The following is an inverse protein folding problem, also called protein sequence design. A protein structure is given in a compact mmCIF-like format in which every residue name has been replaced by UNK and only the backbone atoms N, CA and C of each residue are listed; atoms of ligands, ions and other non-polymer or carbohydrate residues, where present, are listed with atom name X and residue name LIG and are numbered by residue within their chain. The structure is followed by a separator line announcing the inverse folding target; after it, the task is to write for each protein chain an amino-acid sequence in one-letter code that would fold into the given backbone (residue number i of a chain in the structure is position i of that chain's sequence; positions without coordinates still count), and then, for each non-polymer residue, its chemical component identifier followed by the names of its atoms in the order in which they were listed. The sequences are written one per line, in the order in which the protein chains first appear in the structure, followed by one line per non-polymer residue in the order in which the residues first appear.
data_IF_605084479317
#
_entry.id   IF_605084479317
#
_cell.length_a   1.000
_cell.length_b   1.000
_cell.length_c   1.000
_cell.angle_alpha   90.00
_cell.angle_beta   90.00
_cell.angle_gamma   90.00
#
_symmetry.space_group_name_H-M   'P 1'
#
loop_
_entity.id
_entity.type
_entity.pdbx_description
1 polymer ?
#
# COMPACT_ATOMS: atom_id res chain seq x y z
N UNK A 1 34.39 -13.08 11.39
CA UNK A 1 34.38 -11.43 11.88
C UNK A 1 34.77 -10.77 10.05
N UNK A 2 33.81 -10.32 9.80
CA UNK A 2 34.18 -9.81 8.53
C UNK A 2 34.24 -8.01 8.51
N UNK A 3 35.29 -7.06 8.17
CA UNK A 3 34.74 -5.66 8.19
C UNK A 3 33.93 -4.96 7.52
N UNK A 4 32.38 -4.26 7.86
CA UNK A 4 31.84 -3.19 7.39
C UNK A 4 32.34 -2.60 6.70
N UNK A 5 31.41 -2.21 5.50
CA UNK A 5 32.30 -0.84 4.90
C UNK A 5 31.90 0.33 4.65
N UNK A 6 31.80 1.54 4.78
CA UNK A 6 30.61 2.47 4.97
C UNK A 6 30.59 2.56 3.45
N UNK A 7 29.05 3.57 3.77
CA UNK A 7 28.36 3.72 2.18
C UNK A 7 29.75 5.05 1.66
N UNK A 8 29.55 5.03 0.19
CA UNK A 8 29.60 5.48 -1.01
C UNK A 8 29.21 6.99 -0.51
N UNK A 9 29.88 8.09 -0.78
CA UNK A 9 29.18 9.62 -0.54
C UNK A 9 28.84 9.97 -2.49
N UNK A 10 27.23 9.91 -2.90
CA UNK A 10 26.85 10.50 -3.78
C UNK A 10 27.33 12.09 -4.32
N UNK A 11 28.18 12.08 -5.11
CA UNK A 11 28.04 13.53 -5.51
C UNK A 11 26.77 13.84 -6.25
N UNK A 12 26.27 15.00 -6.04
CA UNK A 12 25.61 15.74 -7.75
C UNK A 12 26.06 15.81 -8.70
N UNK A 13 25.76 15.46 -9.64
CA UNK A 13 25.76 15.69 -11.00
C UNK A 13 25.07 16.96 -11.52
N UNK A 14 25.79 17.69 -12.11
CA UNK A 14 25.43 19.14 -12.40
C UNK A 14 24.90 18.63 -14.00
N UNK A 15 23.72 18.66 -14.31
CA UNK A 15 22.91 18.72 -15.32
C UNK A 15 23.47 19.92 -16.25
N UNK A 16 23.93 20.29 -17.29
CA UNK A 16 24.08 21.35 -17.98
C UNK A 16 22.97 21.19 -18.87
N UNK A 17 22.23 22.16 -19.43
CA UNK A 17 21.60 22.49 -20.55
C UNK A 17 21.51 21.76 -22.11
N UNK A 18 20.94 21.00 -22.07
CA UNK A 18 20.92 20.38 -23.77
C UNK A 18 19.49 21.04 -23.85
N UNK A 19 19.00 22.33 -24.76
CA UNK A 19 18.55 22.72 -25.85
C UNK A 19 17.60 21.89 -26.51
N UNK A 20 16.31 21.56 -27.14
CA UNK A 20 15.77 21.19 -27.88
C UNK A 20 14.59 21.21 -28.52
N UNK A 21 15.04 22.37 -29.75
CA UNK A 21 14.48 22.92 -30.57
C UNK A 21 13.07 22.12 -31.26
N UNK A 22 11.86 22.58 -30.71
CA UNK A 22 10.06 21.88 -31.32
C UNK A 22 10.05 22.55 -32.27
N UNK A 23 9.66 22.10 -33.69
CA UNK A 23 9.03 22.31 -34.98
C UNK A 23 7.33 22.67 -34.65
N UNK A 24 7.07 23.48 -35.30
CA UNK A 24 5.80 23.48 -35.22
C UNK A 24 4.89 23.55 -36.15
N UNK A 25 3.91 22.40 -36.54
CA UNK A 25 2.60 22.01 -37.42
C UNK A 25 2.27 20.66 -37.01
N UNK A 26 1.09 21.08 -36.77
CA UNK A 26 -0.32 20.35 -36.97
C UNK A 26 -1.52 20.32 -36.12
N UNK A 27 -1.70 21.70 -35.84
CA UNK A 27 -3.02 21.88 -35.38
C UNK A 27 -3.73 22.62 -36.59
N UNK A 28 -4.22 22.05 -37.35
CA UNK A 28 -5.11 22.65 -38.17
C UNK A 28 -6.12 21.65 -38.80
N UNK A 29 -6.95 21.05 -38.25
CA UNK A 29 -8.12 20.51 -39.35
C UNK A 29 -9.31 19.85 -38.12
N UNK A 30 -10.64 20.46 -38.07
CA UNK A 30 -11.60 19.84 -37.44
C UNK A 30 -11.82 20.77 -36.35
N UNK A 31 -12.26 22.37 -36.70
CA UNK A 31 -13.56 22.54 -35.47
C UNK A 31 -14.38 23.22 -36.68
N UNK A 32 -15.38 22.25 -36.69
CA UNK A 32 -16.21 22.77 -37.94
C UNK A 32 -17.60 21.62 -37.65
N UNK A 33 -18.38 22.43 -36.52
CA UNK A 33 -19.60 21.37 -36.77
C UNK A 33 -20.23 21.72 -35.30
N UNK A 34 -20.69 23.13 -35.15
CA UNK A 34 -22.35 23.93 -34.26
C UNK A 34 -23.29 23.18 -34.82
N UNK A 35 -24.19 22.19 -34.05
CA UNK A 35 -25.55 21.68 -34.87
C UNK A 35 -26.35 22.11 -33.77
N UNK A 36 -27.04 23.46 -33.65
CA UNK A 36 -28.66 23.81 -33.64
C UNK A 36 -29.81 23.44 -34.43
N UNK A 37 -30.28 22.86 -34.17
CA UNK A 37 -31.89 22.62 -34.36
C UNK A 37 -32.57 21.23 -34.07
N UNK A 38 -33.66 20.94 -33.22
CA UNK A 38 -34.55 21.58 -33.22
C UNK A 38 -35.45 20.15 -33.55
N UNK A 39 -36.28 20.15 -32.44
CA UNK A 39 -38.16 19.32 -33.06
C UNK A 39 -38.35 18.42 -33.72
N UNK A 40 -38.25 16.89 -33.70
CA UNK A 40 -39.49 16.04 -34.65
C UNK A 40 -39.17 14.61 -34.16
N UNK A 41 -39.42 14.03 -32.64
CA UNK A 41 -40.69 12.99 -33.34
C UNK A 41 -41.41 12.22 -31.71
N UNK A 42 -42.82 12.25 -31.59
CA UNK A 42 -43.29 11.34 -31.03
C UNK A 42 -44.07 10.36 -31.46
N UNK A 43 -43.60 9.10 -31.04
CA UNK A 43 -44.99 8.27 -30.70
C UNK A 43 -44.86 6.90 -30.15
N UNK A 44 -45.19 6.98 -29.09
CA UNK A 44 -45.42 4.87 -28.34
C UNK A 44 -45.28 3.62 -28.28
N UNK A 45 -44.98 3.42 -27.34
CA UNK A 45 -44.94 1.75 -27.11
C UNK A 45 -45.47 1.76 -25.33
N UNK A 46 -46.86 1.77 -25.22
CA UNK A 46 -47.13 0.95 -24.11
C UNK A 46 -46.69 -0.47 -23.29
N UNK A 47 -46.30 -0.32 -21.94
CA UNK A 47 -46.68 -2.32 -21.22
C UNK A 47 -47.46 -1.11 -19.88
N UNK A 48 -48.62 -2.07 -19.59
CA UNK A 48 -49.43 -1.59 -18.31
C UNK A 48 -49.44 -2.66 -17.38
N UNK A 49 -49.41 -2.00 -16.13
CA UNK A 49 -50.29 -2.34 -14.41
C UNK A 49 -49.18 -2.53 -13.67
N UNK A 50 -50.07 -3.05 -12.25
CA UNK A 50 -50.56 -1.85 -11.51
C UNK A 50 -50.50 -1.86 -10.24
N UNK A 51 -51.24 -0.57 -9.61
CA UNK A 51 -51.67 0.02 -8.57
C UNK A 51 -51.00 -0.60 -7.12
N UNK A 52 -51.46 0.85 -5.89
CA UNK A 52 -51.14 0.75 -4.81
C UNK A 52 -50.35 0.83 -4.15
N UNK A 53 -49.93 0.76 -2.92
CA UNK A 53 -50.61 1.89 -2.02
C UNK A 53 -49.77 2.42 -1.13
N UNK A 54 -49.93 3.70 -0.58
CA UNK A 54 -49.04 4.12 0.53
C UNK A 54 -47.60 4.65 1.29
N UNK A 55 -47.28 5.95 0.85
CA UNK A 55 -46.03 6.06 1.45
C UNK A 55 -46.38 6.32 2.78
N UNK A 56 -45.89 7.40 3.65
CA UNK A 56 -44.18 7.61 4.27
C UNK A 56 -43.12 7.33 5.63
N UNK A 57 -41.96 6.97 5.55
CA UNK A 57 -41.16 7.27 6.32
C UNK A 57 -40.47 8.41 6.92
N UNK A 58 -40.92 8.67 8.26
CA UNK A 58 -40.22 10.13 8.81
C UNK A 58 -38.87 10.62 8.51
N UNK A 59 -38.51 11.90 7.78
CA UNK A 59 -37.13 12.40 8.36
C UNK A 59 -37.50 13.53 10.03
N UNK A 60 -36.78 12.74 11.00
CA UNK A 60 -36.09 14.08 11.83
C UNK A 60 -35.24 14.71 11.85
N UNK A 61 -34.51 15.69 11.24
CA UNK A 61 -34.65 16.64 12.11
C UNK A 61 -34.55 17.91 11.70
N UNK A 62 -35.75 18.80 11.89
CA UNK A 62 -36.11 20.65 11.92
C UNK A 62 -36.51 20.83 13.22
N UNK A 63 -35.43 21.75 14.06
CA UNK A 63 -36.08 23.49 14.15
C UNK A 63 -35.53 23.57 15.31
N UNK A 64 -34.32 24.77 15.26
CA UNK A 64 -35.52 26.23 15.25
C UNK A 64 -33.99 27.23 14.52
N UNK A 65 -34.54 28.27 13.51
CA UNK A 65 -35.62 29.47 13.26
C UNK A 65 -34.79 30.32 14.61
N UNK A 66 -34.66 31.79 14.52
CA UNK A 66 -34.93 32.66 12.95
C UNK A 66 -34.46 33.85 12.98
N UNK A 67 -33.76 34.78 12.12
CA UNK A 67 -34.06 35.95 12.56
C UNK A 67 -34.33 36.61 10.86
N UNK A 68 -35.47 37.50 10.76
CA UNK A 68 -35.80 37.84 9.35
C UNK A 68 -35.00 38.90 8.95
N UNK A 69 -35.19 39.60 7.71
CA UNK A 69 -34.94 40.91 7.39
C UNK A 69 -34.98 41.15 5.78
N UNK A 70 -35.82 41.65 4.69
CA UNK A 70 -36.57 41.27 3.36
C UNK A 70 -35.75 41.43 2.29
N UNK A 71 -35.99 40.67 1.04
CA UNK A 71 -35.61 40.78 -0.30
C UNK A 71 -36.43 42.74 -0.16
N UNK A 72 -35.21 42.99 -1.17
CA UNK A 72 -35.38 44.14 -2.25
C UNK A 72 -34.69 44.23 -3.27
N UNK A 73 -35.30 43.78 -4.57
CA UNK A 73 -34.93 43.78 -5.97
C UNK A 73 -33.97 45.19 -6.28
N UNK A 74 -33.14 44.59 -7.14
CA UNK A 74 -32.46 45.15 -7.83
C UNK A 74 -31.11 45.26 -8.69
N UNK A 75 -31.18 44.83 -9.69
CA UNK A 75 -29.76 44.98 -10.50
C UNK A 75 -28.96 43.65 -11.11
N UNK A 76 -29.14 43.31 -12.12
CA UNK A 76 -28.11 42.22 -12.53
C UNK A 76 -26.92 43.12 -12.97
N UNK A 77 -25.47 42.79 -12.80
CA UNK A 77 -24.06 42.76 -12.95
C UNK A 77 -22.98 41.42 -12.52
N UNK A 78 -22.26 40.94 -13.57
CA UNK A 78 -21.11 41.06 -13.18
C UNK A 78 -21.09 39.61 -12.88
N UNK A 79 -20.38 38.70 -13.42
CA UNK A 79 -19.14 37.51 -14.04
C UNK A 79 -18.64 37.50 -12.63
N UNK A 80 -18.38 36.93 -11.52
CA UNK A 80 -17.70 36.62 -10.59
C UNK A 80 -16.32 36.90 -11.26
N UNK A 81 -15.49 37.51 -12.03
CA UNK A 81 -13.95 37.75 -11.71
C UNK A 81 -13.56 37.27 -10.38
N UNK A 82 -12.94 35.95 -9.89
CA UNK A 82 -12.11 35.76 -8.66
C UNK A 82 -10.90 37.40 -8.46
N UNK A 83 -11.01 37.64 -7.76
CA UNK A 83 -9.85 38.56 -7.55
C UNK A 83 -8.62 38.09 -7.32
N UNK A 84 -8.06 38.50 -8.71
CA UNK A 84 -6.48 38.46 -8.49
C UNK A 84 -6.09 38.72 -7.25
N UNK A 85 -5.42 37.83 -6.24
CA UNK A 85 -4.72 38.26 -5.16
C UNK A 85 -3.14 39.21 -5.10
N UNK A 86 -3.19 40.39 -4.77
CA UNK A 86 -1.77 40.62 -5.15
C UNK A 86 -0.55 39.83 -4.68
N UNK A 87 0.26 39.33 -6.10
CA UNK A 87 1.16 39.24 -6.02
C UNK A 87 2.13 39.38 -4.66
N UNK A 88 1.87 40.97 -4.01
CA UNK A 88 2.83 41.65 -3.00
C UNK A 88 2.26 40.54 -1.52
N UNK A 89 0.59 40.29 -1.19
CA UNK A 89 0.69 40.15 -0.50
C UNK A 89 0.42 38.37 -0.24
N UNK A 90 1.18 38.04 -0.98
CA UNK A 90 1.36 36.38 -0.97
C UNK A 90 2.69 36.29 -0.87
N UNK A 91 4.24 37.58 -0.42
CA UNK A 91 5.02 37.67 -0.19
C UNK A 91 5.18 38.21 1.47
N UNK A 92 4.23 39.07 1.89
CA UNK A 92 3.72 39.11 3.20
C UNK A 92 2.99 38.53 3.68
N UNK A 93 2.38 37.71 3.63
CA UNK A 93 0.68 36.62 4.30
C UNK A 93 1.78 36.32 5.42
N UNK A 94 1.06 37.07 6.22
CA UNK A 94 1.53 35.85 7.78
C UNK A 94 1.09 34.46 7.13
N UNK A 95 1.74 33.63 8.15
CA UNK A 95 1.76 32.27 8.36
C UNK A 95 0.39 31.73 8.82
N UNK A 96 -0.89 31.01 8.55
CA UNK A 96 -1.66 30.76 8.78
C UNK A 96 -2.37 30.41 10.50
N UNK A 97 -2.74 31.79 10.82
CA UNK A 97 -2.85 31.59 12.34
C UNK A 97 -3.39 30.11 12.93
N UNK A 98 -2.65 30.06 13.86
CA UNK A 98 -2.99 28.39 14.78
C UNK A 98 -3.89 28.60 15.03
N UNK A 99 -5.17 27.94 14.75
CA UNK A 99 -6.20 28.61 15.74
C UNK A 99 -6.10 28.11 17.12
N UNK A 100 -7.19 29.12 18.13
CA UNK A 100 -6.94 28.81 19.24
C UNK A 100 -7.15 27.86 20.31
N UNK A 101 -8.45 26.71 19.30
CA UNK A 101 -8.34 25.53 19.60
C UNK A 101 -6.78 23.72 19.27
N UNK A 102 -5.87 24.38 18.59
CA UNK A 102 -4.92 23.84 17.96
C UNK A 102 -3.83 24.17 19.08
N UNK A 103 -3.91 25.02 19.66
CA UNK A 103 -2.73 25.43 21.19
C UNK A 103 -3.28 24.74 22.43
N UNK A 104 -4.75 25.13 22.40
CA UNK A 104 -4.94 24.24 23.55
C UNK A 104 -4.63 22.62 23.76
N UNK A 105 -5.22 22.34 22.81
CA UNK A 105 -4.90 20.65 22.10
C UNK A 105 -3.44 20.51 22.70
N UNK A 106 -2.65 20.94 21.88
CA UNK A 106 -0.97 20.82 21.92
C UNK A 106 -0.62 21.03 23.30
N UNK A 107 -1.33 22.31 23.89
CA UNK A 107 -0.84 22.03 25.71
C UNK A 107 -1.67 20.49 26.49
N UNK A 108 -2.35 20.47 26.10
CA UNK A 108 -3.44 19.05 26.91
C UNK A 108 -2.52 17.94 26.33
N UNK A 109 -1.63 17.59 25.07
CA UNK A 109 -1.33 16.48 24.64
C UNK A 109 0.03 16.73 25.32
N UNK A 110 0.96 17.58 25.42
CA UNK A 110 2.05 17.98 26.17
C UNK A 110 2.37 17.40 27.96
N UNK A 111 1.01 17.80 28.68
CA UNK A 111 0.79 17.60 30.07
C UNK A 111 0.50 15.94 30.22
N UNK A 112 0.00 15.58 29.25
CA UNK A 112 0.09 14.14 28.94
C UNK A 112 1.13 12.77 28.47
N UNK A 113 1.99 13.98 27.61
CA UNK A 113 3.53 13.13 27.45
C UNK A 113 3.76 13.41 28.61
N UNK A 114 4.37 14.74 29.90
CA UNK A 114 5.45 14.38 30.56
C UNK A 114 4.64 13.50 31.54
N UNK A 115 3.56 13.25 31.82
CA UNK A 115 2.55 12.15 32.60
C UNK A 115 3.64 10.60 32.70
N UNK A 116 3.49 10.45 30.98
CA UNK A 116 3.56 9.06 30.05
C UNK A 116 5.23 9.09 31.00
N UNK A 117 5.85 9.77 30.40
CA UNK A 117 7.29 9.85 30.51
C UNK A 117 7.98 9.87 32.09
N UNK A 118 7.08 10.69 33.23
CA UNK A 118 7.16 10.42 34.63
C UNK A 118 7.61 9.04 34.80
N UNK A 119 6.21 7.75 34.07
CA UNK A 119 6.18 6.51 34.73
C UNK A 119 7.19 5.59 33.80
N UNK A 120 8.16 5.15 34.84
CA UNK A 120 9.25 4.29 34.09
C UNK A 120 8.61 2.94 32.85
N UNK A 121 7.62 2.61 32.98
CA UNK A 121 7.44 1.65 32.28
C UNK A 121 6.69 2.21 30.67
N UNK A 122 5.75 3.30 31.01
CA UNK A 122 5.23 3.80 29.54
C UNK A 122 6.27 4.89 29.11
N UNK A 123 7.04 5.30 29.52
CA UNK A 123 8.71 6.10 29.27
C UNK A 123 9.13 4.93 28.07
N UNK A 124 9.68 3.65 28.97
CA UNK A 124 10.36 2.76 28.15
C UNK A 124 9.64 2.43 26.71
N UNK A 125 8.05 1.85 26.91
CA UNK A 125 7.24 1.37 25.82
C UNK A 125 7.75 2.60 24.61
N UNK A 126 7.41 4.28 25.37
CA UNK A 126 7.47 4.88 23.93
C UNK A 126 8.84 5.04 23.53
N UNK A 127 9.88 5.25 24.57
CA UNK A 127 10.78 4.88 23.43
C UNK A 127 11.32 4.04 22.25
N UNK A 128 10.47 3.02 23.21
CA UNK A 128 10.74 1.83 21.90
C UNK A 128 9.89 1.66 20.75
N UNK A 129 8.57 2.19 21.18
CA UNK A 129 8.21 2.18 19.99
C UNK A 129 8.94 3.79 18.78
N UNK A 130 9.48 4.49 19.43
CA UNK A 130 10.25 5.56 18.35
C UNK A 130 11.04 4.55 18.03
N UNK A 131 11.89 3.73 18.43
CA UNK A 131 12.88 2.82 17.72
C UNK A 131 12.52 2.05 17.05
N UNK A 132 11.04 1.56 17.03
CA UNK A 132 10.99 0.87 16.27
C UNK A 132 10.72 1.61 14.76
N UNK A 133 9.75 3.01 14.96
CA UNK A 133 9.04 4.01 13.78
C UNK A 133 10.83 3.81 13.32
N UNK A 134 11.50 4.52 13.90
CA UNK A 134 13.16 5.17 13.23
C UNK A 134 13.70 4.44 12.75
N UNK A 135 13.30 3.03 13.22
CA UNK A 135 14.08 1.52 12.43
C UNK A 135 13.18 1.35 11.08
N UNK A 136 12.04 1.30 11.27
CA UNK A 136 10.95 1.37 10.25
C UNK A 136 11.07 2.27 8.81
N UNK A 137 11.70 3.13 9.24
CA UNK A 137 11.93 5.09 8.16
C UNK A 137 13.24 4.72 7.64
N UNK A 138 14.28 3.52 8.34
CA UNK A 138 15.51 3.36 7.65
C UNK A 138 16.85 4.44 8.73
N UNK A 139 16.61 4.93 9.68
CA UNK A 139 17.61 5.35 10.18
C UNK A 139 18.80 4.78 11.56
N UNK A 140 18.69 3.84 11.09
CA UNK A 140 19.94 2.86 11.81
C UNK A 140 19.76 2.32 13.37
N UNK A 141 18.55 2.79 13.68
CA UNK A 141 17.92 2.53 15.02
C UNK A 141 17.98 1.14 15.75
N UNK A 142 18.98 0.12 17.09
CA UNK A 142 18.63 -0.76 17.23
C UNK A 142 20.00 -1.39 18.27
N UNK A 143 19.65 -2.33 19.02
CA UNK A 143 18.44 -2.71 19.41
C UNK A 143 17.24 -2.20 19.96
N UNK A 144 15.88 -2.84 19.66
CA UNK A 144 14.68 -1.92 19.88
C UNK A 144 13.85 -2.45 21.68
N UNK A 145 14.97 -2.50 22.38
CA UNK A 145 14.95 -2.54 23.89
C UNK A 145 14.03 -1.81 24.95
N UNK A 146 13.61 -0.61 24.30
CA UNK A 146 13.51 0.95 25.21
C UNK A 146 14.24 1.01 26.07
N UNK A 147 15.97 1.00 25.51
CA UNK A 147 16.58 2.10 26.00
C UNK A 147 16.95 3.31 25.45
N UNK A 148 16.98 4.07 26.02
CA UNK A 148 17.67 5.08 25.63
C UNK A 148 19.07 5.52 25.42
N UNK A 149 19.49 4.85 24.51
CA UNK A 149 21.41 4.91 24.29
C UNK A 149 21.47 5.71 23.10
N UNK A 150 23.15 5.82 23.32
CA UNK A 150 23.76 6.89 22.07
C UNK A 150 22.88 6.89 20.43
N UNK A 151 22.77 5.02 20.60
CA UNK A 151 22.61 5.25 19.31
C UNK A 151 21.17 5.60 18.74
N UNK A 152 20.23 5.49 19.82
CA UNK A 152 19.08 6.01 19.77
C UNK A 152 18.91 7.61 19.26
N UNK A 153 19.63 8.11 20.72
CA UNK A 153 20.05 9.73 20.22
C UNK A 153 20.43 9.98 19.07
N UNK A 154 21.08 9.31 18.57
CA UNK A 154 21.41 9.69 16.93
C UNK A 154 20.67 9.24 16.25
N UNK A 155 19.83 8.55 16.17
CA UNK A 155 18.84 7.97 15.02
C UNK A 155 17.99 9.50 14.81
N UNK A 156 17.12 9.59 16.37
CA UNK A 156 16.40 10.51 16.57
C UNK A 156 16.92 12.09 16.20
N UNK A 157 18.18 12.05 16.35
CA UNK A 157 18.95 13.81 15.73
C UNK A 157 18.84 13.86 14.49
N UNK A 158 19.59 12.99 13.55
CA UNK A 158 19.09 12.44 12.17
C UNK A 158 18.19 12.83 12.07
N UNK A 159 16.79 11.64 12.16
CA UNK A 159 15.07 12.29 12.07
C UNK A 159 14.83 13.53 12.19
N UNK A 160 15.13 14.29 12.96
CA UNK A 160 15.02 15.49 12.98
C UNK A 160 15.52 16.16 12.10
N UNK A 161 16.86 16.35 11.91
CA UNK A 161 17.40 17.24 10.90
C UNK A 161 17.25 17.09 9.74
N UNK A 162 16.90 15.32 8.92
CA UNK A 162 16.14 15.21 7.69
C UNK A 162 14.82 16.23 7.77
N UNK A 163 13.98 15.60 8.91
CA UNK A 163 12.73 16.91 8.68
C UNK A 163 12.72 18.16 8.80
N UNK A 164 13.74 18.61 8.83
CA UNK A 164 13.61 19.61 9.47
C UNK A 164 13.36 20.46 10.56
N UNK A 165 13.16 19.85 11.91
CA UNK A 165 13.23 20.08 12.75
C UNK A 165 14.24 19.88 14.24
N UNK A 166 14.53 20.52 15.08
CA UNK A 166 15.84 21.05 15.94
C UNK A 166 16.60 19.45 15.89
N UNK A 167 17.58 19.41 15.85
CA UNK A 167 18.20 18.28 15.75
C UNK A 167 18.78 18.41 17.39
N UNK A 168 17.96 17.94 18.71
CA UNK A 168 17.99 18.15 19.83
C UNK A 168 18.65 16.31 20.40
N UNK A 169 17.94 15.32 19.55
CA UNK A 169 18.23 14.42 19.75
C UNK A 169 17.53 13.56 21.07
N UNK A 170 16.43 14.31 21.15
CA UNK A 170 15.12 14.08 22.02
C UNK A 170 14.04 13.78 21.86
N UNK A 171 13.30 12.50 22.17
CA UNK A 171 12.03 12.49 21.91
C UNK A 171 11.16 13.68 22.35
N UNK A 172 10.98 15.20 22.13
CA UNK A 172 10.11 15.81 21.97
C UNK A 172 9.04 15.67 21.72
N UNK A 173 7.87 16.67 21.84
CA UNK A 173 6.44 16.62 21.39
C UNK A 173 6.34 17.28 19.86
N UNK A 174 6.75 17.78 18.90
CA UNK A 174 7.19 17.83 17.47
C UNK A 174 7.77 17.07 17.02
N UNK A 175 8.81 16.08 17.90
CA UNK A 175 8.93 14.68 17.11
C UNK A 175 8.52 13.64 17.17
N UNK A 176 7.28 13.52 18.55
CA UNK A 176 6.63 12.42 18.36
C UNK A 176 5.26 12.50 17.30
N UNK A 177 5.04 13.87 17.23
CA UNK A 177 4.14 14.27 16.69
C UNK A 177 4.36 14.16 15.13
N UNK A 178 5.57 14.15 14.55
CA UNK A 178 6.01 14.30 13.31
C UNK A 178 6.20 12.19 12.71
N UNK A 179 6.81 11.58 13.96
CA UNK A 179 6.99 10.59 14.15
C UNK A 179 5.72 9.78 13.88
N UNK A 180 4.68 9.82 14.41
CA UNK A 180 3.75 9.52 14.42
C UNK A 180 2.68 9.65 12.54
N UNK A 181 2.37 10.83 12.38
CA UNK A 181 1.99 11.42 10.85
C UNK A 181 2.97 10.69 10.09
N UNK A 182 4.17 10.37 9.75
CA UNK A 182 5.39 9.79 9.32
C UNK A 182 4.62 8.45 9.06
N UNK A 183 4.37 7.54 10.27
CA UNK A 183 3.61 6.39 10.09
C UNK A 183 2.70 6.18 9.98
N UNK A 184 1.57 7.10 10.07
CA UNK A 184 -0.14 7.20 9.64
C UNK A 184 0.27 6.70 7.75
N UNK A 185 1.25 8.41 7.99
CA UNK A 185 1.43 8.51 6.14
C UNK A 185 1.70 6.52 5.97
N UNK A 186 2.86 6.38 5.92
CA UNK A 186 3.18 5.29 5.37
C UNK A 186 2.62 4.06 5.41
N UNK A 187 1.29 4.33 6.77
CA UNK A 187 0.83 2.74 6.86
C UNK A 187 -0.78 3.06 5.38
N UNK A 188 -0.71 4.49 5.04
CA UNK A 188 -1.74 4.41 3.75
C UNK A 188 -1.54 4.13 2.47
N UNK A 189 -0.39 4.10 2.09
CA UNK A 189 0.13 3.28 1.17
C UNK A 189 -0.38 2.31 0.79
N UNK A 190 -1.40 2.06 -0.14
CA UNK A 190 -1.85 0.74 -0.44
C UNK A 190 -0.90 -0.31 -1.30
N UNK A 191 -0.13 -1.11 -0.70
CA UNK A 191 0.24 -2.20 -1.18
C UNK A 191 -0.62 -3.27 -1.83
N UNK A 192 -1.03 -3.01 -3.65
CA UNK A 192 -2.16 -3.36 -3.89
C UNK A 192 -1.56 -4.50 -4.55
N UNK A 193 -1.67 -5.93 -3.88
CA UNK A 193 -1.29 -7.18 -3.96
C UNK A 193 -2.83 -7.62 -4.99
N UNK A 194 -2.28 -8.52 -5.97
CA UNK A 194 -3.37 -8.61 -7.11
C UNK A 194 -4.37 -9.13 -6.40
N UNK A 195 -5.57 -9.23 -6.88
CA UNK A 195 -6.68 -10.12 -6.26
C UNK A 195 -6.42 -12.06 -7.33
N UNK A 196 -6.87 -12.55 -6.33
CA UNK A 196 -7.06 -14.25 -7.25
C UNK A 196 -8.00 -14.09 -8.27
N UNK A 197 -7.41 -14.20 -9.31
CA UNK A 197 -8.14 -14.35 -10.77
C UNK A 197 -7.89 -16.25 -10.65
N UNK A 198 -9.22 -16.85 -11.34
CA UNK A 198 -9.33 -18.01 -11.61
C UNK A 198 -10.17 -18.32 -12.79
N UNK A 199 -9.60 -17.94 -14.02
CA UNK A 199 -10.96 -18.23 -15.46
C UNK A 199 -10.68 -19.56 -16.14
N UNK A 200 -11.48 -19.96 -15.98
CA UNK A 200 -11.72 -21.54 -16.37
C UNK A 200 -13.07 -21.94 -17.34
N UNK A 201 -13.30 -20.78 -18.26
CA UNK A 201 -14.53 -20.69 -19.16
C UNK A 201 -13.90 -21.56 -20.20
N UNK A 202 -12.18 -21.16 -20.82
CA UNK A 202 -11.71 -21.66 -21.57
C UNK A 202 -10.95 -23.01 -21.10
N UNK A 203 -11.44 -24.02 -20.21
CA UNK A 203 -10.69 -24.88 -19.51
C UNK A 203 -10.09 -25.73 -20.95
N UNK A 204 -10.61 -25.97 -22.09
CA UNK A 204 -10.19 -27.03 -22.81
C UNK A 204 -9.33 -25.80 -23.86
N UNK A 205 -9.01 -24.61 -23.73
CA UNK A 205 -7.86 -24.21 -24.22
C UNK A 205 -6.99 -23.37 -24.08
N UNK A 206 -7.56 -22.83 -22.86
CA UNK A 206 -6.18 -21.91 -21.87
C UNK A 206 -7.23 -21.37 -20.62
N UNK A 207 -6.19 -21.58 -19.57
CA UNK A 207 -6.73 -21.09 -18.26
C UNK A 207 -5.51 -20.32 -17.85
N UNK A 208 -6.06 -19.13 -16.91
CA UNK A 208 -5.56 -18.01 -16.53
C UNK A 208 -5.79 -18.04 -14.91
N UNK A 209 -4.77 -17.92 -14.30
CA UNK A 209 -4.91 -17.98 -12.90
C UNK A 209 -3.90 -16.53 -12.47
N UNK A 210 -4.12 -16.51 -10.91
CA UNK A 210 -3.18 -15.10 -10.63
C UNK A 210 -3.64 -14.78 -9.02
N UNK A 211 -2.44 -14.30 -8.33
CA UNK A 211 -2.25 -14.70 -7.11
C UNK A 211 -1.08 -14.09 -5.71
N UNK A 212 -0.96 -14.11 -5.04
CA UNK A 212 -0.06 -14.31 -4.19
C UNK A 212 0.65 -16.04 -3.80
N UNK A 213 1.49 -16.42 -3.61
CA UNK A 213 2.02 -17.70 -3.09
C UNK A 213 2.47 -17.45 -1.50
N UNK A 214 1.24 -18.86 -1.27
CA UNK A 214 1.46 -18.27 0.44
C UNK A 214 1.75 -20.11 0.89
N UNK A 215 2.53 -20.29 1.74
CA UNK A 215 2.61 -21.80 2.51
C UNK A 215 1.44 -21.83 3.51
N UNK A 216 1.09 -23.23 3.72
CA UNK A 216 -0.13 -23.72 4.23
C UNK A 216 0.40 -23.47 5.49
N UNK A 217 1.68 -23.58 6.03
CA UNK A 217 2.08 -23.69 7.59
C UNK A 217 3.40 -22.94 7.74
N UNK A 218 3.64 -21.79 7.10
CA UNK A 218 5.39 -21.12 7.35
C UNK A 218 4.83 -19.76 7.07
N UNK A 219 4.93 -18.75 8.20
CA UNK A 219 4.99 -17.46 8.10
C UNK A 219 6.01 -16.58 6.72
N UNK A 220 6.54 -17.60 6.44
CA UNK A 220 7.70 -17.43 5.22
C UNK A 220 7.32 -17.85 3.85
N UNK A 221 6.22 -16.98 3.16
CA UNK A 221 6.18 -17.06 1.69
C UNK A 221 6.32 -15.12 1.63
N UNK A 222 7.44 -15.06 0.33
CA UNK A 222 7.97 -13.57 0.48
C UNK A 222 6.55 -13.26 -0.43
N UNK A 223 5.81 -12.54 0.95
CA UNK A 223 4.00 -12.02 0.71
C UNK A 223 4.22 -10.82 -0.22
N UNK A 224 5.50 -9.78 -0.42
CA UNK A 224 5.20 -8.87 -1.62
C UNK A 224 5.88 -9.55 -2.61
N UNK A 225 4.66 -10.35 -3.63
CA UNK A 225 4.35 -10.78 -4.71
C UNK A 225 3.63 -10.63 -5.71
N UNK A 226 3.78 -10.82 -6.73
CA UNK A 226 1.99 -10.99 -7.67
C UNK A 226 2.76 -11.94 -8.64
N UNK A 227 1.70 -12.78 -8.83
CA UNK A 227 2.20 -13.99 -9.67
C UNK A 227 0.85 -14.04 -10.74
N UNK A 228 1.35 -14.45 -12.42
CA UNK A 228 0.26 -14.94 -13.21
C UNK A 228 0.75 -15.96 -14.02
N UNK A 229 0.14 -16.30 -14.01
CA UNK A 229 -0.15 -18.27 -14.60
C UNK A 229 -1.09 -18.31 -15.84
N UNK A 230 -0.70 -18.45 -16.69
CA UNK A 230 -1.06 -18.64 -18.34
C UNK A 230 -1.05 -20.00 -19.08
N UNK A 231 -1.59 -21.08 -18.49
CA UNK A 231 -1.72 -22.82 -19.46
C UNK A 231 -2.26 -22.29 -20.87
N UNK A 232 -1.81 -22.98 -21.24
CA UNK A 232 -2.34 -23.24 -23.17
C UNK A 232 -2.26 -24.67 -23.36
N UNK A 233 -3.38 -25.02 -23.82
CA UNK A 233 -3.80 -26.58 -24.08
C UNK A 233 -2.91 -27.10 -25.14
N UNK A 234 -2.96 -26.54 -26.70
CA UNK A 234 -2.29 -26.28 -27.59
C UNK A 234 -1.01 -26.66 -27.55
N UNK A 235 -0.11 -25.64 -26.46
CA UNK A 235 1.27 -25.66 -26.57
C UNK A 235 2.00 -26.49 -25.71
N UNK A 236 0.89 -26.93 -24.59
CA UNK A 236 1.10 -28.09 -23.44
C UNK A 236 2.36 -27.61 -22.86
N UNK A 237 2.29 -26.18 -22.11
CA UNK A 237 2.78 -25.39 -21.43
C UNK A 237 1.84 -24.63 -20.95
N UNK A 238 2.40 -24.30 -19.18
CA UNK A 238 2.16 -23.33 -18.05
C UNK A 238 3.44 -21.96 -18.31
N UNK A 239 2.78 -20.75 -18.37
CA UNK A 239 3.93 -19.71 -17.90
C UNK A 239 3.13 -18.80 -16.93
N UNK A 240 4.38 -19.44 -15.88
CA UNK A 240 4.64 -18.20 -15.04
C UNK A 240 5.25 -16.86 -15.00
N UNK A 241 4.32 -15.86 -14.99
CA UNK A 241 5.42 -14.83 -14.55
C UNK A 241 5.16 -13.93 -13.46
N UNK A 242 6.37 -14.20 -12.32
CA UNK A 242 5.98 -13.32 -11.57
C UNK A 242 6.97 -11.55 -11.19
N UNK A 243 6.30 -10.66 -10.10
CA UNK A 243 7.08 -9.93 -10.06
C UNK A 243 7.22 -10.03 -8.03
N UNK A 244 8.56 -10.42 -7.63
CA UNK A 244 9.18 -10.46 -6.34
C UNK A 244 9.84 -9.15 -5.97
N UNK A 245 9.27 -8.75 -4.49
CA UNK A 245 10.08 -7.94 -4.13
C UNK A 245 11.15 -8.61 -2.84
N UNK A 246 12.54 -8.51 -3.41
CA UNK A 246 13.44 -9.69 -2.51
C UNK A 246 14.58 -8.59 -2.02
N UNK A 247 15.12 -9.74 -1.23
CA UNK A 247 16.21 -9.38 0.07
C UNK A 247 16.92 -7.73 -0.51
N UNK A 248 16.44 -6.86 0.78
CA UNK A 248 17.10 -5.23 -0.01
C UNK A 248 16.34 -3.97 -0.89
N UNK A 249 14.88 -4.76 -0.75
CA UNK A 249 13.88 -3.99 -1.60
C UNK A 249 14.45 -3.97 -2.82
N UNK A 250 14.68 -5.00 -4.00
CA UNK A 250 15.17 -5.26 -4.96
C UNK A 250 14.01 -5.78 -5.68
N UNK A 251 13.20 -5.46 -6.86
CA UNK A 251 12.20 -6.07 -7.74
C UNK A 251 13.05 -7.08 -8.52
N UNK A 252 12.99 -8.55 -8.15
CA UNK A 252 12.89 -9.44 -8.82
C UNK A 252 11.69 -9.81 -9.76
N UNK A 253 12.06 -10.17 -11.22
CA UNK A 253 11.25 -10.63 -12.17
C UNK A 253 11.36 -11.68 -12.60
N UNK A 254 10.39 -12.58 -12.75
CA UNK A 254 10.78 -14.01 -13.59
C UNK A 254 9.76 -14.33 -14.36
N UNK A 255 9.97 -15.15 -15.44
CA UNK A 255 9.13 -16.17 -16.08
C UNK A 255 9.28 -17.44 -16.42
N UNK A 256 8.66 -18.03 -16.25
CA UNK A 256 9.16 -19.73 -16.32
C UNK A 256 8.13 -20.34 -16.72
N UNK A 257 8.61 -21.26 -17.96
CA UNK A 257 7.74 -22.04 -18.36
C UNK A 257 7.67 -23.53 -18.41
N UNK A 258 6.57 -24.51 -17.71
CA UNK A 258 6.27 -25.65 -17.08
C UNK A 258 5.21 -26.61 -18.33
N UNK A 259 6.19 -27.41 -18.61
CA UNK A 259 5.45 -28.22 -19.49
C UNK A 259 4.14 -28.92 -19.23
N UNK A 260 3.22 -29.44 -19.93
CA UNK A 260 2.23 -30.05 -19.20
C UNK A 260 2.16 -31.72 -19.11
N UNK A 261 2.50 -32.05 -18.14
CA UNK A 261 2.23 -33.46 -18.35
C UNK A 261 0.52 -34.14 -18.46
N UNK A 262 -0.26 -33.69 -17.47
CA UNK A 262 -1.69 -34.07 -17.59
C UNK A 262 -2.67 -33.09 -17.51
N UNK A 263 -3.57 -33.00 -18.32
CA UNK A 263 -4.83 -32.10 -18.69
C UNK A 263 -5.79 -32.68 -18.97
N UNK A 264 -6.34 -33.07 -17.88
CA UNK A 264 -8.14 -33.36 -18.23
C UNK A 264 -9.35 -33.08 -17.68
N UNK A 265 -10.45 -33.19 -17.27
CA UNK A 265 -11.82 -32.74 -17.17
C UNK A 265 -11.81 -31.99 -15.55
N UNK A 266 -10.85 -32.16 -14.57
CA UNK A 266 -10.45 -32.01 -13.26
C UNK A 266 -9.01 -31.12 -13.09
N UNK A 267 -8.00 -31.15 -13.70
CA UNK A 267 -7.08 -30.88 -13.22
C UNK A 267 -6.00 -30.67 -14.17
N UNK A 268 -5.27 -29.91 -14.38
CA UNK A 268 -3.76 -29.60 -14.75
C UNK A 268 -2.29 -30.29 -13.99
N UNK A 269 -1.30 -30.91 -14.62
CA UNK A 269 -0.46 -30.95 -13.74
C UNK A 269 0.79 -30.67 -14.85
N UNK A 270 2.03 -30.06 -14.07
CA UNK A 270 2.94 -29.85 -14.62
C UNK A 270 3.90 -31.15 -14.56
N UNK A 271 4.56 -31.48 -15.46
CA UNK A 271 6.29 -32.28 -15.39
C UNK A 271 6.69 -31.43 -14.15
N UNK A 272 7.50 -32.68 -13.38
CA UNK A 272 8.12 -31.86 -12.43
C UNK A 272 9.79 -31.04 -12.72
N UNK A 273 9.81 -30.14 -12.42
CA UNK A 273 11.03 -29.63 -12.84
C UNK A 273 11.75 -29.03 -11.41
N UNK A 274 13.01 -29.69 -11.95
CA UNK A 274 13.92 -29.24 -10.99
C UNK A 274 14.80 -27.87 -11.29
N UNK A 275 14.81 -27.23 -9.58
CA UNK A 275 15.37 -25.67 -9.62
C UNK A 275 16.22 -26.12 -8.63
N UNK A 276 17.46 -25.52 -8.60
CA UNK A 276 18.36 -25.58 -7.33
C UNK A 276 18.50 -26.81 -6.57
N UNK A 277 17.97 -26.69 -5.74
CA UNK A 277 17.67 -28.45 -4.79
C UNK A 277 16.38 -28.28 -4.37
N UNK A 278 15.80 -28.29 -5.39
CA UNK A 278 13.76 -28.70 -5.10
C UNK A 278 13.76 -28.80 -6.66
N UNK A 279 12.70 -29.91 -6.71
CA UNK A 279 11.98 -30.20 -7.86
C UNK A 279 10.62 -29.84 -7.44
N UNK A 280 9.53 -29.01 -8.81
CA UNK A 280 8.95 -28.15 -8.20
C UNK A 280 7.71 -29.28 -9.15
N UNK A 281 6.44 -28.86 -8.55
CA UNK A 281 5.11 -29.21 -9.82
C UNK A 281 4.01 -28.45 -9.45
N UNK A 282 3.42 -27.98 -10.65
CA UNK A 282 2.44 -27.16 -10.45
C UNK A 282 1.31 -28.26 -11.01
N UNK A 283 -0.20 -27.33 -9.94
CA UNK A 283 -1.04 -28.14 -10.30
C UNK A 283 -2.54 -27.26 -10.09
N UNK A 284 -3.37 -27.49 -11.49
CA UNK A 284 -4.49 -25.94 -11.06
C UNK A 284 -5.72 -27.09 -10.86
N UNK A 285 -6.58 -27.27 -10.13
CA UNK A 285 -7.68 -27.74 -9.65
C UNK A 285 -9.28 -27.26 -10.36
N UNK A 286 -9.56 -27.60 -11.16
CA UNK A 286 -10.53 -26.90 -11.97
C UNK A 286 -11.66 -26.60 -11.12
N UNK A 287 -12.45 -27.85 -10.18
CA UNK A 287 -13.63 -27.42 -9.50
C UNK A 287 -13.41 -27.08 -8.20
N UNK A 288 -12.07 -27.27 -7.55
CA UNK A 288 -11.61 -26.25 -6.61
C UNK A 288 -11.14 -24.74 -6.89
N UNK A 289 -10.98 -24.31 -8.11
CA UNK A 289 -10.67 -22.90 -8.71
C UNK A 289 -9.71 -23.09 -7.77
N UNK A 290 -8.50 -23.70 -7.84
CA UNK A 290 -7.38 -23.67 -6.36
C UNK A 290 -5.78 -23.59 -7.66
N UNK A 291 -4.70 -23.31 -7.04
CA UNK A 291 -3.39 -23.48 -7.56
C UNK A 291 -2.60 -23.53 -6.61
N UNK A 292 -1.90 -25.08 -6.65
CA UNK A 292 -0.89 -25.31 -5.63
C UNK A 292 0.37 -25.78 -6.55
N UNK A 293 1.32 -25.53 -5.38
CA UNK A 293 2.59 -25.44 -6.05
C UNK A 293 3.09 -27.03 -4.90
N UNK A 294 3.82 -27.93 -4.97
CA UNK A 294 4.45 -28.79 -4.15
C UNK A 294 5.92 -28.61 -4.49
N UNK A 295 6.77 -28.32 -3.33
CA UNK A 295 8.22 -28.34 -3.61
C UNK A 295 8.68 -29.13 -3.21
N UNK A 296 9.45 -30.18 -3.57
CA UNK A 296 10.24 -31.32 -2.98
C UNK A 296 11.28 -31.56 -2.90
N UNK A 297 12.37 -31.23 -1.75
CA UNK A 297 13.68 -31.02 -2.15
C UNK A 297 14.48 -31.80 -2.69
N UNK A 298 15.65 -31.90 -3.43
CA UNK A 298 16.34 -32.52 -3.85
C UNK A 298 17.31 -33.09 -2.82
N UNK A 299 17.23 -34.51 -3.37
CA UNK A 299 18.76 -35.35 -2.31
C UNK A 299 19.79 -35.86 -3.01
N UNK A 300 20.12 -35.10 -4.15
CA UNK A 300 21.12 -35.28 -5.52
C UNK A 300 22.38 -34.47 -4.48
N UNK A 301 23.41 -34.70 -4.65
CA UNK A 301 25.00 -33.53 -4.62
C UNK A 301 24.77 -33.13 -5.45
N UNK A 302 24.78 -31.31 -5.31
CA UNK A 302 25.64 -30.47 -3.63
C UNK A 302 24.47 -30.99 -2.73
N UNK A 303 22.74 -30.89 -3.10
CA UNK A 303 21.62 -30.56 -2.38
C UNK A 303 21.89 -31.19 -1.43
N UNK A 304 22.12 -32.10 -1.03
CA UNK A 304 22.18 -33.59 0.44
C UNK A 304 22.12 -33.10 1.47
N UNK A 305 22.46 -31.70 2.00
CA UNK A 305 22.84 -30.84 3.14
C UNK A 305 21.43 -30.40 3.59
N UNK A 306 20.51 -30.11 3.24
CA UNK A 306 18.91 -29.65 3.43
C UNK A 306 18.38 -31.19 3.80
N UNK A 307 17.85 -31.15 5.18
CA UNK A 307 16.83 -32.27 5.47
C UNK A 307 15.57 -31.31 5.49
N UNK A 308 14.96 -31.36 4.01
CA UNK A 308 14.01 -30.94 3.50
C UNK A 308 12.13 -31.57 3.40
N UNK A 309 11.44 -30.70 4.29
CA UNK A 309 10.29 -31.51 4.03
C UNK A 309 9.51 -30.96 2.63
N UNK A 310 8.33 -31.72 2.39
CA UNK A 310 7.89 -31.42 1.04
C UNK A 310 7.02 -30.04 1.66
N UNK A 311 7.09 -29.06 0.84
CA UNK A 311 6.31 -27.44 1.22
C UNK A 311 5.23 -27.66 -0.18
N UNK A 312 4.12 -27.70 0.41
CA UNK A 312 3.08 -26.91 -0.43
C UNK A 312 2.52 -25.45 -0.09
N UNK A 313 2.62 -25.14 -1.44
CA UNK A 313 2.19 -23.58 -1.77
C UNK A 313 0.92 -23.70 -2.41
N UNK A 314 0.11 -22.51 -1.98
CA UNK A 314 -1.20 -21.84 -2.84
C UNK A 314 -1.09 -20.71 -3.05
N UNK A 315 -1.85 -20.58 -4.42
CA UNK A 315 -1.89 -19.13 -4.81
C UNK A 315 -3.11 -18.59 -4.19
N UNK A 316 -2.84 -17.49 -3.89
CA UNK A 316 -3.70 -16.94 -2.91
C UNK A 316 -4.08 -15.23 -3.32
N UNK A 317 -5.39 -15.21 -2.94
CA UNK A 317 -5.94 -13.91 -2.91
C UNK A 317 -4.87 -12.87 -2.34
N UNK A 318 -4.44 -12.01 -3.23
CA UNK A 318 -3.06 -11.11 -2.68
C UNK A 318 -3.60 -9.89 -1.49
N UNK A 319 -4.97 -9.75 -1.89
CA UNK A 319 -5.90 -8.61 -0.73
C UNK A 319 -6.21 -9.34 0.11
N UNK A 320 -6.21 -10.47 0.36
CA UNK A 320 -6.52 -11.64 1.64
C UNK A 320 -5.07 -11.32 2.21
N UNK A 321 -4.13 -11.70 1.94
CA UNK A 321 -3.01 -11.84 2.16
C UNK A 321 -2.31 -10.56 2.54
N UNK A 322 -2.58 -9.60 2.53
CA UNK A 322 -2.69 -8.32 2.73
C UNK A 322 -3.02 -7.72 4.15
N UNK A 323 -4.29 -8.46 4.04
CA UNK A 323 -5.39 -8.66 4.88
C UNK A 323 -4.74 -9.03 6.56
N UNK A 324 -4.23 -10.20 6.30
CA UNK A 324 -4.23 -11.59 7.10
C UNK A 324 -2.77 -10.65 7.75
N UNK A 325 -1.77 -10.43 7.10
CA UNK A 325 -0.62 -9.79 7.65
C UNK A 325 -0.88 -8.59 8.12
N UNK A 326 -1.71 -7.77 7.71
CA UNK A 326 -2.14 -6.44 8.24
C UNK A 326 -2.17 -6.54 9.66
N UNK A 327 -3.55 -7.61 9.97
CA UNK A 327 -4.14 -7.87 11.00
C UNK A 327 -3.00 -8.50 11.71
N UNK A 328 -2.05 -9.44 11.53
CA UNK A 328 -1.10 -10.04 12.36
C UNK A 328 -0.14 -8.86 12.99
N UNK A 329 0.31 -7.61 12.17
CA UNK A 329 0.95 -6.90 12.44
C UNK A 329 0.30 -5.69 13.77
N UNK A 330 -0.77 -5.67 13.47
CA UNK A 330 -1.23 -4.71 14.32
C UNK A 330 -1.60 -5.37 15.81
N UNK A 331 -1.57 -6.81 15.69
CA UNK A 331 -1.86 -7.39 16.75
C UNK A 331 -0.67 -8.46 17.39
N UNK A 332 0.95 -8.22 16.90
CA UNK A 332 2.02 -8.40 17.52
C UNK A 332 2.47 -6.81 18.13
N UNK A 333 1.92 -5.76 17.19
CA UNK A 333 2.42 -4.72 18.13
C UNK A 333 1.59 -4.61 19.56
N UNK A 334 0.33 -4.86 19.12
CA UNK A 334 -0.69 -4.99 20.80
C UNK A 334 -0.62 -5.31 21.45
N UNK A 335 0.22 -7.13 21.60
CA UNK A 335 0.88 -7.66 22.23
C UNK A 335 1.95 -7.05 22.80
N UNK A 336 3.48 -6.96 21.95
CA UNK A 336 4.36 -6.11 22.56
C UNK A 336 4.04 -4.60 23.03
N UNK A 337 3.36 -3.63 23.12
CA UNK A 337 2.74 -2.92 24.07
C UNK A 337 2.15 -3.45 25.13
N UNK A 338 0.88 -4.31 25.28
CA UNK A 338 0.40 -4.85 26.77
C UNK A 338 1.18 -5.37 27.26
N UNK A 339 1.87 -6.37 27.03
CA UNK A 339 3.01 -7.00 28.09
C UNK A 339 4.22 -6.66 28.59
N UNK A 340 4.77 -5.80 27.48
CA UNK A 340 5.87 -5.28 28.01
C UNK A 340 7.42 -6.14 28.05
N UNK A 341 6.92 -7.38 26.93
CA UNK A 341 7.95 -8.20 26.86
C UNK A 341 8.45 -7.80 25.73
N UNK A 342 9.31 -8.03 25.31
CA UNK A 342 10.18 -7.35 24.12
C UNK A 342 10.98 -8.06 23.33
N UNK A 343 11.39 -9.54 23.93
CA UNK A 343 12.47 -9.86 23.06
C UNK A 343 11.81 -10.75 22.11
N UNK A 344 12.54 -10.54 20.96
CA UNK A 344 12.19 -10.74 19.35
C UNK A 344 12.69 -12.14 19.24
N UNK A 345 13.28 -13.19 19.63
CA UNK A 345 13.79 -14.03 19.52
C UNK A 345 12.55 -15.40 20.09
N UNK A 346 11.88 -15.38 18.86
CA UNK A 346 11.32 -16.41 18.16
C UNK A 346 10.29 -16.38 16.99
#
# INVERSE_FOLDING_TARGET
MLPFRPPVRVQPVNLAEHSFQQPAALWRFLAIFTCVDFLFFSTMSEVPMPSTQSRPVLALLCISLMLSGPCLSGAADGIGVHPMVDPLDRLLGEEPAVSASEVEEERAVMEQLDKLRANPKDRRRLIMVAQMLLGRFGYGVGPFDGRFDDKTRRAIKYYQESNKLPGTGELDYPTLKKLTHDADWLDRITVQLPPSVFAVDRWDASVSAGGTWTTVNDRQAMSLQTTHIECNRKWKYCVESAAVVGEGNQLILSMDHEEVERWDDQEIVTKPRDHDCVTETLRLSRSQKTVTRVRTPTTSEPCRRSEGHDVTLHLESGVKVWSDLSSARKEAFRRIMKTGDFNFEE
#
